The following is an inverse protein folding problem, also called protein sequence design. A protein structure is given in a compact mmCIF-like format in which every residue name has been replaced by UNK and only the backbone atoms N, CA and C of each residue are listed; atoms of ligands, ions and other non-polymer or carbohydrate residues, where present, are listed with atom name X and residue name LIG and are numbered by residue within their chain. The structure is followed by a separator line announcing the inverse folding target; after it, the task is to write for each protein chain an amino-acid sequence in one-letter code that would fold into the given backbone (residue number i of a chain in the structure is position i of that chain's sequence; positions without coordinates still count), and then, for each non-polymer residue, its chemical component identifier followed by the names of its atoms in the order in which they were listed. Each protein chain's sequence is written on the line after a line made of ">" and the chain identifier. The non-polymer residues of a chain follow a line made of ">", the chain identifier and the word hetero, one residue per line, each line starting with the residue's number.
data_IF_368054317369
#
_entry.id   IF_368054317369
#
_cell.length_a   1.000
_cell.length_b   1.000
_cell.length_c   1.000
_cell.angle_alpha   90.00
_cell.angle_beta   90.00
_cell.angle_gamma   90.00
#
_symmetry.space_group_name_H-M   'P 1'
#
loop_
_entity.id
_entity.type
_entity.pdbx_description
1 polymer ?
#
# COMPACT_ATOMS: atom_id res chain seq x y z
N UNK A 1 -26.60 -5.71 10.72
CA UNK A 1 -25.90 -4.63 10.71
C UNK A 1 -26.74 -3.84 11.56
N UNK A 2 -26.43 -3.28 12.57
CA UNK A 2 -27.59 -2.40 13.02
C UNK A 2 -27.37 -0.78 12.62
N UNK A 3 -27.88 -0.96 11.67
CA UNK A 3 -27.35 1.34 11.26
C UNK A 3 -27.73 1.94 13.03
N UNK A 4 -26.24 2.71 12.99
CA UNK A 4 -26.35 3.50 13.88
C UNK A 4 -26.26 4.81 13.45
N UNK A 5 -27.05 5.67 13.01
CA UNK A 5 -27.01 7.10 12.67
C UNK A 5 -26.78 7.88 14.13
N UNK A 6 -25.12 7.45 14.26
CA UNK A 6 -24.59 8.72 14.90
C UNK A 6 -24.17 9.73 14.15
N UNK A 7 -24.75 11.25 14.22
CA UNK A 7 -23.92 12.37 14.10
C UNK A 7 -22.32 12.55 14.95
N UNK A 8 -21.63 12.11 14.26
CA UNK A 8 -20.10 12.18 14.49
C UNK A 8 -20.05 13.96 14.21
N UNK A 9 -20.04 14.47 15.76
CA UNK A 9 -19.73 16.15 15.75
C UNK A 9 -18.09 16.24 14.86
N UNK A 10 -17.77 16.84 13.99
CA UNK A 10 -16.40 16.91 13.57
C UNK A 10 -15.70 17.85 14.15
N UNK A 11 -14.32 17.69 14.80
CA UNK A 11 -13.43 18.16 15.10
C UNK A 11 -12.86 19.61 14.56
N UNK A 12 -12.79 20.60 15.26
CA UNK A 12 -12.03 21.61 14.24
C UNK A 12 -11.15 21.89 15.36
N UNK A 13 -9.82 21.91 15.11
CA UNK A 13 -8.32 22.76 15.95
C UNK A 13 -8.31 24.04 14.90
N UNK A 14 -9.06 24.75 15.64
CA UNK A 14 -8.52 26.38 15.41
C UNK A 14 -7.68 27.14 15.27
N UNK A 15 -6.25 27.31 14.68
CA UNK A 15 -5.23 28.27 14.60
C UNK A 15 -5.41 29.54 13.91
N UNK A 16 -6.67 29.93 13.32
CA UNK A 16 -6.56 31.31 12.92
C UNK A 16 -6.11 32.36 13.68
N UNK A 17 -6.17 32.25 15.13
CA UNK A 17 -5.72 33.86 15.52
C UNK A 17 -4.15 33.65 15.41
N UNK A 18 -3.02 32.58 15.71
CA UNK A 18 -1.54 32.15 15.47
C UNK A 18 -0.81 32.67 14.50
N UNK A 19 0.44 32.91 14.35
CA UNK A 19 0.94 33.25 13.24
C UNK A 19 1.19 31.62 12.79
N UNK A 20 1.46 31.99 11.82
CA UNK A 20 1.54 30.78 10.15
C UNK A 20 2.55 30.05 11.01
N UNK A 21 3.65 30.19 11.69
CA UNK A 21 4.57 29.20 11.80
C UNK A 21 4.19 28.37 12.75
N UNK A 22 3.32 28.61 14.07
CA UNK A 22 3.36 28.18 15.40
C UNK A 22 1.74 27.36 14.83
N UNK A 23 0.95 27.71 13.99
CA UNK A 23 0.06 27.17 13.43
C UNK A 23 0.68 25.58 12.59
N UNK A 24 1.54 26.08 11.42
CA UNK A 24 1.66 24.71 10.97
C UNK A 24 2.46 23.87 11.74
N UNK A 25 3.31 23.93 13.08
CA UNK A 25 3.44 23.69 14.07
C UNK A 25 2.92 22.71 15.11
N UNK A 26 1.55 23.00 15.70
CA UNK A 26 0.40 22.63 15.90
C UNK A 26 -0.30 21.42 14.81
N UNK A 27 -0.30 21.97 13.53
CA UNK A 27 -1.29 21.12 12.66
C UNK A 27 -0.22 19.62 12.55
N UNK A 28 0.95 19.57 12.79
CA UNK A 28 1.91 18.91 12.44
C UNK A 28 1.77 17.82 13.79
N UNK A 29 1.54 18.43 15.09
CA UNK A 29 0.94 17.73 16.41
C UNK A 29 -0.33 16.78 15.99
N UNK A 30 -1.62 16.98 15.16
CA UNK A 30 -2.57 16.99 15.02
C UNK A 30 -2.39 15.71 14.04
N UNK A 31 -1.64 16.24 13.08
CA UNK A 31 -1.45 14.84 11.83
C UNK A 31 -0.51 13.61 12.35
N UNK A 32 0.32 14.18 13.38
CA UNK A 32 0.67 12.92 13.99
C UNK A 32 -0.03 12.21 15.17
N UNK A 33 -0.70 12.90 15.93
CA UNK A 33 -1.65 11.88 16.87
C UNK A 33 -2.57 11.35 16.25
N UNK A 34 -2.87 12.15 15.05
CA UNK A 34 -3.91 11.31 13.87
C UNK A 34 -3.38 9.93 13.44
N UNK A 35 -2.20 10.01 13.11
CA UNK A 35 -1.35 8.90 11.68
C UNK A 35 -1.26 7.93 13.07
N UNK A 36 -1.12 8.28 14.58
CA UNK A 36 -1.38 6.84 15.48
C UNK A 36 -2.37 6.51 16.62
N UNK A 37 -3.45 7.22 15.77
CA UNK A 37 -4.98 6.90 16.61
C UNK A 37 -5.24 5.54 16.27
N UNK A 38 -5.55 4.67 17.10
CA UNK A 38 -6.44 3.56 17.35
C UNK A 38 -8.27 4.09 16.84
N UNK A 39 -8.54 3.45 16.14
CA UNK A 39 -10.07 3.93 15.93
C UNK A 39 -10.65 2.28 16.84
N UNK A 40 -11.68 2.46 17.29
CA UNK A 40 -12.52 1.74 18.27
C UNK A 40 -13.21 0.56 17.61
N UNK A 41 -12.86 -0.24 16.88
CA UNK A 41 -13.76 -0.85 15.35
C UNK A 41 -14.87 -1.97 16.28
N UNK A 42 -14.26 -2.22 17.49
CA UNK A 42 -15.44 -3.13 17.97
C UNK A 42 -16.55 -2.18 18.21
N UNK A 43 -16.35 -0.76 18.42
CA UNK A 43 -17.57 0.17 18.85
C UNK A 43 -18.14 0.70 17.68
N UNK A 44 -17.50 0.21 16.28
CA UNK A 44 -18.13 0.94 14.86
C UNK A 44 -17.68 2.02 14.59
N UNK A 45 -16.85 2.67 15.31
CA UNK A 45 -15.44 3.80 14.75
C UNK A 45 -14.45 3.17 13.76
N UNK A 46 -14.55 3.38 12.73
CA UNK A 46 -13.93 2.75 11.50
C UNK A 46 -13.70 3.40 10.53
N UNK A 47 -13.85 5.20 10.74
CA UNK A 47 -13.06 6.25 10.24
C UNK A 47 -13.87 7.61 10.89
N UNK A 48 -12.62 8.83 10.97
CA UNK A 48 -13.09 10.12 11.48
C UNK A 48 -12.16 11.21 10.41
N UNK A 49 -13.08 12.33 10.67
CA UNK A 49 -12.66 13.34 9.72
C UNK A 49 -12.61 14.46 10.80
N UNK A 50 -11.31 15.01 10.94
CA UNK A 50 -11.07 16.57 11.64
C UNK A 50 -10.40 17.88 10.58
N UNK A 51 -10.80 18.79 11.02
CA UNK A 51 -9.99 20.23 10.29
C UNK A 51 -9.21 20.92 11.12
N UNK A 52 -7.93 21.66 10.50
CA UNK A 52 -7.26 22.36 11.11
C UNK A 52 -7.60 23.42 10.26
N UNK A 53 -7.92 24.73 10.83
CA UNK A 53 -8.22 26.09 10.43
C UNK A 53 -6.81 26.92 10.33
N UNK A 54 -6.38 27.73 9.62
CA UNK A 54 -5.14 27.99 9.20
C UNK A 54 -5.34 29.46 9.34
N UNK A 55 -4.16 30.81 9.90
CA UNK A 55 -4.22 32.03 9.69
C UNK A 55 -4.26 32.54 8.14
N UNK A 56 -3.82 32.11 7.33
CA UNK A 56 -4.25 32.29 5.59
C UNK A 56 -5.78 32.30 5.65
N UNK A 57 -6.41 32.06 6.08
CA UNK A 57 -7.77 31.38 5.31
C UNK A 57 -7.25 29.57 4.85
N UNK A 58 -6.34 29.09 5.16
CA UNK A 58 -6.58 27.63 4.21
C UNK A 58 -6.98 26.82 5.36
N UNK A 59 -7.69 25.39 5.02
CA UNK A 59 -8.32 24.69 5.80
C UNK A 59 -7.54 23.44 5.12
N UNK A 60 -6.64 22.55 6.19
CA UNK A 60 -6.43 20.84 5.81
C UNK A 60 -7.79 19.97 6.71
N UNK A 61 -8.16 19.17 5.74
CA UNK A 61 -8.98 17.81 6.31
C UNK A 61 -8.13 17.02 6.74
N UNK A 62 -8.38 16.36 7.60
CA UNK A 62 -8.17 15.19 8.17
C UNK A 62 -9.00 14.21 7.82
N UNK A 63 -8.18 12.84 7.36
CA UNK A 63 -9.20 12.15 7.20
C UNK A 63 -8.53 10.57 7.79
N UNK A 64 -9.07 9.75 8.98
CA UNK A 64 -8.53 8.66 9.08
C UNK A 64 -9.55 7.53 9.01
N UNK A 65 -9.16 6.05 8.32
CA UNK A 65 -10.35 5.25 8.38
C UNK A 65 -9.31 3.92 8.17
N UNK A 66 -9.82 3.14 8.94
CA UNK A 66 -9.71 1.61 8.94
C UNK A 66 -9.74 0.93 8.01
N UNK A 67 -8.76 0.00 7.12
CA UNK A 67 -8.70 -0.45 6.27
C UNK A 67 -9.95 -2.03 6.22
N UNK A 68 -10.40 -1.82 7.11
CA UNK A 68 -11.46 -2.55 7.28
C UNK A 68 -12.77 -2.56 6.22
N UNK A 69 -13.00 -1.46 6.30
CA UNK A 69 -14.28 -0.81 5.60
C UNK A 69 -13.95 -0.01 4.03
N UNK A 70 -12.64 -0.50 3.80
CA UNK A 70 -12.74 0.46 2.55
C UNK A 70 -11.12 -0.03 1.67
N UNK A 71 -10.62 -0.07 0.26
CA UNK A 71 -9.32 0.09 0.05
C UNK A 71 -9.16 1.39 -0.48
N UNK A 72 -7.98 1.49 -1.36
CA UNK A 72 -7.46 2.62 -1.65
C UNK A 72 -8.35 3.22 -3.05
N UNK A 73 -8.98 2.30 -3.59
CA UNK A 73 -10.03 2.54 -4.84
C UNK A 73 -11.73 2.96 -3.75
N UNK A 74 -11.79 2.73 -2.63
CA UNK A 74 -12.87 3.62 -2.31
C UNK A 74 -12.27 4.43 -1.29
N UNK A 75 -11.37 4.57 -0.78
CA UNK A 75 -11.45 6.23 -0.75
C UNK A 75 -11.37 7.29 -1.56
N UNK A 76 -10.65 6.48 -3.10
CA UNK A 76 -11.22 7.31 -4.15
C UNK A 76 -12.40 7.73 -4.28
N UNK A 77 -13.23 6.78 -4.05
CA UNK A 77 -14.65 7.19 -4.86
C UNK A 77 -15.20 8.14 -3.39
N UNK A 78 -14.85 7.65 -2.02
CA UNK A 78 -15.33 8.73 -0.76
C UNK A 78 -15.00 10.24 -1.46
N UNK A 79 -13.32 10.25 -1.78
CA UNK A 79 -13.05 12.02 -2.09
C UNK A 79 -13.70 12.38 -3.26
N UNK A 80 -13.66 11.41 -3.99
CA UNK A 80 -14.94 12.39 -5.63
C UNK A 80 -16.14 12.67 -4.76
N UNK A 81 -17.09 11.55 -4.07
CA UNK A 81 -18.28 11.91 -3.91
C UNK A 81 -18.16 13.48 -2.75
N UNK A 82 -17.31 13.30 -1.76
CA UNK A 82 -17.20 14.45 -0.88
C UNK A 82 -16.49 15.56 -1.75
N UNK A 83 -15.96 15.77 -2.25
CA UNK A 83 -15.85 16.71 -3.88
C UNK A 83 -17.37 17.65 -4.46
N UNK A 84 -18.06 16.64 -4.87
CA UNK A 84 -19.30 16.50 -5.28
C UNK A 84 -20.20 16.79 -4.45
N UNK A 85 -20.66 16.43 -2.87
CA UNK A 85 -21.32 16.84 -1.87
C UNK A 85 -21.09 18.39 -1.46
N UNK A 86 -19.92 18.58 -1.42
CA UNK A 86 -19.08 20.09 -1.16
C UNK A 86 -19.75 21.54 -2.14
N UNK A 87 -19.50 20.54 -3.61
CA UNK A 87 -20.19 21.43 -4.43
C UNK A 87 -22.10 21.31 -4.78
N UNK A 88 -22.57 20.58 -3.74
CA UNK A 88 -23.87 20.69 -3.56
C UNK A 88 -24.58 20.18 -4.48
N UNK A 89 -23.79 19.02 -5.47
CA UNK A 89 -24.16 17.87 -5.97
C UNK A 89 -24.92 16.88 -5.31
N UNK A 90 -26.11 16.28 -5.85
CA UNK A 90 -26.60 15.05 -5.23
C UNK A 90 -25.82 13.92 -5.44
N UNK A 91 -25.60 13.08 -4.22
CA UNK A 91 -24.16 11.89 -4.56
C UNK A 91 -25.66 10.30 -5.65
N UNK A 92 -24.79 9.61 -6.10
CA UNK A 92 -25.65 8.59 -6.26
C UNK A 92 -26.29 7.90 -5.02
N UNK A 93 -27.43 7.35 -5.46
CA UNK A 93 -28.63 6.75 -4.94
C UNK A 93 -27.61 5.17 -4.82
N UNK A 94 -27.94 4.81 -3.40
CA UNK A 94 -27.73 3.40 -2.96
C UNK A 94 -27.77 2.58 -3.84
N UNK A 95 -27.03 1.31 -4.70
CA UNK A 95 -27.80 0.34 -5.24
C UNK A 95 -28.47 -0.80 -4.52
N UNK A 96 -29.60 -0.92 -4.76
CA UNK A 96 -30.38 -2.28 -4.02
C UNK A 96 -30.08 -3.90 -4.24
N UNK A 97 -29.19 -3.50 -5.38
CA UNK A 97 -29.20 -5.00 -6.19
C UNK A 97 -27.58 -5.31 -5.67
N UNK A 98 -26.76 -4.42 -5.50
CA UNK A 98 -25.25 -4.85 -5.41
C UNK A 98 -24.92 -4.28 -3.39
N UNK A 99 -24.56 -5.14 -2.93
CA UNK A 99 -23.66 -4.54 -1.98
C UNK A 99 -22.55 -5.70 -1.76
N UNK A 100 -21.96 -5.34 -0.74
CA UNK A 100 -20.13 -6.21 -0.25
C UNK A 100 -20.41 -7.20 0.32
N UNK A 101 -22.07 -7.38 0.83
CA UNK A 101 -21.86 -9.05 0.96
C UNK A 101 -22.61 -9.70 -0.01
N UNK A 102 -23.16 -9.02 -0.62
CA UNK A 102 -24.22 -9.78 -1.93
C UNK A 102 -22.90 -9.82 -2.89
N UNK A 103 -21.81 -9.27 -3.45
CA UNK A 103 -20.63 -9.48 -4.02
C UNK A 103 -20.11 -10.75 -3.05
N UNK A 104 -19.76 -11.15 -2.41
CA UNK A 104 -19.06 -11.75 -1.41
C UNK A 104 -19.80 -13.53 -1.48
N UNK A 105 -20.92 -13.18 -1.11
CA UNK A 105 -21.82 -14.74 -1.68
C UNK A 105 -21.93 -14.95 -3.47
N UNK A 106 -21.84 -13.80 -4.37
CA UNK A 106 -21.70 -14.39 -5.81
C UNK A 106 -20.32 -14.75 -5.82
N UNK A 107 -19.33 -14.10 -5.83
CA UNK A 107 -17.78 -14.18 -5.92
C UNK A 107 -17.58 -16.13 -5.47
N UNK A 108 -18.17 -16.42 -4.02
CA UNK A 108 -17.84 -17.53 -3.61
C UNK A 108 -18.59 -18.64 -4.21
N UNK A 109 -19.45 -18.61 -5.23
CA UNK A 109 -20.37 -19.57 -5.99
C UNK A 109 -19.19 -19.42 -7.33
N UNK A 110 -19.12 -18.73 -7.90
CA UNK A 110 -18.42 -18.11 -9.39
C UNK A 110 -16.95 -18.67 -9.38
N UNK A 111 -16.49 -18.65 -8.33
CA UNK A 111 -14.98 -18.87 -8.09
C UNK A 111 -14.45 -19.97 -7.70
N UNK A 112 -15.14 -20.62 -7.35
CA UNK A 112 -14.86 -22.08 -6.74
C UNK A 112 -14.41 -22.81 -7.21
N UNK A 113 -14.02 -23.12 -8.62
CA UNK A 113 -13.16 -24.34 -9.52
C UNK A 113 -11.91 -23.45 -9.66
N UNK A 114 -11.65 -22.42 -9.55
CA UNK A 114 -10.75 -21.26 -9.97
C UNK A 114 -10.15 -21.54 -8.14
N UNK A 115 -11.02 -21.31 -7.33
CA UNK A 115 -10.06 -21.47 -5.80
C UNK A 115 -9.59 -22.80 -5.58
N UNK A 116 -10.24 -23.78 -6.28
CA UNK A 116 -9.52 -25.54 -5.69
C UNK A 116 -8.40 -25.49 -6.86
N UNK A 117 -8.15 -25.05 -8.43
CA UNK A 117 -7.05 -25.09 -9.03
C UNK A 117 -5.94 -24.23 -8.05
N UNK A 118 -6.03 -22.76 -7.31
CA UNK A 118 -5.61 -22.34 -7.01
C UNK A 118 -4.90 -22.40 -5.81
N UNK A 119 -5.63 -23.26 -4.82
CA UNK A 119 -5.35 -24.12 -3.44
C UNK A 119 -4.37 -25.09 -4.17
N UNK A 120 -4.42 -26.06 -5.50
CA UNK A 120 -3.35 -26.92 -5.98
C UNK A 120 -2.48 -26.63 -6.04
N UNK A 121 -1.88 -25.41 -6.65
CA UNK A 121 -1.09 -25.10 -7.32
C UNK A 121 0.07 -24.25 -5.63
N UNK A 122 -0.78 -23.77 -5.06
CA UNK A 122 -0.17 -23.11 -3.65
C UNK A 122 0.77 -23.85 -3.00
N UNK A 123 -0.24 -25.18 -2.95
CA UNK A 123 0.01 -26.54 -1.89
C UNK A 123 0.82 -27.54 -2.30
N UNK A 124 1.32 -27.16 -3.47
CA UNK A 124 2.12 -28.00 -4.00
C UNK A 124 4.19 -27.47 -3.95
N UNK A 125 3.07 -25.95 -3.95
CA UNK A 125 4.70 -24.63 -3.39
C UNK A 125 5.13 -24.95 -1.99
N UNK A 126 3.88 -25.02 -0.84
CA UNK A 126 4.37 -24.83 0.08
C UNK A 126 5.46 -25.44 0.88
N UNK A 127 6.19 -26.19 0.31
CA UNK A 127 7.32 -27.32 1.24
C UNK A 127 8.73 -26.03 0.18
N UNK A 128 8.46 -25.88 -0.59
CA UNK A 128 10.04 -24.65 -1.49
C UNK A 128 9.64 -23.51 -1.18
N UNK A 129 8.65 -22.88 -0.40
CA UNK A 129 8.38 -21.56 -0.49
C UNK A 129 9.21 -20.80 0.65
N UNK A 130 10.24 -19.50 0.45
CA UNK A 130 10.71 -19.51 1.44
C UNK A 130 10.44 -18.55 2.11
N UNK A 131 10.73 -18.15 3.27
CA UNK A 131 10.28 -17.11 4.30
C UNK A 131 10.60 -15.58 3.92
N UNK A 132 9.78 -14.87 4.39
CA UNK A 132 10.49 -13.29 4.48
C UNK A 132 11.46 -13.27 4.31
N UNK A 133 12.46 -11.66 3.92
CA UNK A 133 13.44 -11.25 3.69
C UNK A 133 14.00 -11.10 5.30
N UNK A 134 15.01 -12.11 5.77
CA UNK A 134 15.63 -12.18 7.22
C UNK A 134 16.90 -10.99 7.34
N UNK A 135 16.05 -9.49 7.08
CA UNK A 135 16.86 -8.65 7.27
C UNK A 135 17.53 -8.33 9.52
N UNK A 136 18.33 -7.97 9.47
CA UNK A 136 18.59 -7.40 10.39
C UNK A 136 17.67 -6.73 11.52
N UNK A 137 17.81 -7.68 12.82
CA UNK A 137 16.80 -7.18 13.85
C UNK A 137 17.54 -6.42 15.16
N UNK A 138 17.29 -5.07 15.59
CA UNK A 138 17.58 -4.35 16.72
C UNK A 138 16.88 -5.33 17.98
N UNK A 139 15.94 -5.32 17.75
CA UNK A 139 14.62 -6.35 18.66
C UNK A 139 14.12 -7.12 18.04
N UNK A 140 13.40 -7.92 18.68
CA UNK A 140 12.59 -9.24 18.22
C UNK A 140 10.79 -8.54 18.60
N UNK A 141 10.12 -8.87 16.90
CA UNK A 141 9.17 -7.87 17.06
C UNK A 141 7.93 -8.59 18.16
N UNK A 142 8.08 -9.28 18.80
CA UNK A 142 7.72 -9.49 20.17
C UNK A 142 7.88 -8.48 21.27
N UNK A 143 8.94 -7.84 21.26
CA UNK A 143 9.44 -6.82 22.56
C UNK A 143 9.02 -5.35 21.94
N UNK A 144 8.74 -5.46 20.71
CA UNK A 144 7.64 -3.83 20.10
C UNK A 144 6.36 -3.75 21.23
N UNK A 145 6.23 -3.45 22.16
CA UNK A 145 5.10 -2.97 22.99
C UNK A 145 4.40 -1.62 21.60
N UNK A 146 4.65 -0.83 20.90
CA UNK A 146 4.09 -0.27 20.11
C UNK A 146 4.54 -0.32 19.38
N UNK A 147 3.65 -0.89 17.49
CA UNK A 147 3.84 -0.48 16.85
C UNK A 147 3.92 1.05 16.09
N UNK A 148 4.80 1.66 15.73
CA UNK A 148 4.79 3.45 15.33
C UNK A 148 5.70 3.08 14.02
N UNK A 149 4.39 3.44 13.20
CA UNK A 149 5.71 3.64 11.96
C UNK A 149 6.32 4.86 11.49
N UNK A 150 7.11 5.03 10.74
CA UNK A 150 7.73 6.17 10.03
C UNK A 150 8.05 5.98 8.87
N UNK A 151 7.54 7.20 8.46
CA UNK A 151 7.63 7.48 6.89
C UNK A 151 8.96 8.14 6.08
N UNK A 152 9.38 7.43 5.28
CA UNK A 152 10.57 8.17 4.50
C UNK A 152 9.79 8.23 2.98
N UNK A 153 10.53 9.51 2.04
CA UNK A 153 9.64 9.87 0.85
C UNK A 153 10.95 9.73 0.02
N UNK A 154 11.06 9.16 -1.04
CA UNK A 154 11.99 9.59 -2.38
C UNK A 154 11.37 10.14 -3.10
N UNK A 155 11.82 11.29 -4.09
CA UNK A 155 10.43 11.81 -4.89
C UNK A 155 11.63 12.05 -6.56
N UNK A 156 11.18 10.98 -7.26
CA UNK A 156 11.71 10.85 -8.38
C UNK A 156 10.72 12.00 -9.75
N UNK A 157 11.58 13.05 -10.38
CA UNK A 157 11.40 14.11 -11.18
C UNK A 157 10.82 13.68 -12.23
N UNK A 158 10.09 14.23 -12.78
CA UNK A 158 9.12 13.54 -13.99
C UNK A 158 9.86 13.83 -14.91
N UNK A 159 10.75 14.35 -15.12
CA UNK A 159 12.26 14.20 -16.81
C UNK A 159 12.74 12.74 -16.09
N UNK A 160 12.99 12.58 -14.83
CA UNK A 160 14.09 10.95 -14.15
C UNK A 160 12.85 10.02 -14.55
N UNK A 161 11.48 10.23 -14.34
CA UNK A 161 10.60 9.36 -14.10
C UNK A 161 10.20 8.55 -15.34
N UNK A 162 10.06 9.73 -16.49
CA UNK A 162 9.89 9.97 -18.03
C UNK A 162 11.06 9.15 -18.55
N UNK A 163 12.30 8.99 -18.31
CA UNK A 163 13.25 8.32 -18.75
C UNK A 163 13.13 7.09 -18.31
N UNK A 164 12.91 6.86 -16.65
CA UNK A 164 12.87 5.29 -16.48
C UNK A 164 11.38 4.11 -17.14
N UNK A 165 10.40 5.07 -17.13
CA UNK A 165 9.39 4.88 -18.37
C UNK A 165 9.58 3.95 -19.25
N UNK A 166 10.80 5.09 -20.30
CA UNK A 166 10.94 4.70 -21.69
C UNK A 166 11.83 3.46 -21.58
N UNK A 167 12.56 3.41 -20.67
CA UNK A 167 14.06 2.28 -20.50
C UNK A 167 13.01 0.67 -20.11
N UNK A 168 11.88 0.97 -19.28
CA UNK A 168 11.04 0.03 -19.27
C UNK A 168 9.90 -0.69 -20.02
N UNK A 169 9.72 0.64 -20.95
CA UNK A 169 9.22 0.06 -22.76
C UNK A 169 10.17 -0.76 -23.02
N UNK A 170 11.30 -0.28 -23.48
CA UNK A 170 12.60 -0.62 -24.30
C UNK A 170 12.83 -2.63 -23.10
N UNK A 171 13.24 -2.39 -22.26
CA UNK A 171 13.14 -3.77 -21.81
C UNK A 171 12.05 -4.83 -21.62
N UNK A 172 10.88 -4.21 -22.39
CA UNK A 172 9.60 -4.80 -22.23
C UNK A 172 8.94 -5.30 -21.19
N UNK A 173 9.22 -4.33 -20.39
CA UNK A 173 8.25 -4.19 -18.77
C UNK A 173 7.51 -3.31 -18.60
N UNK A 174 7.23 -3.15 -17.35
CA UNK A 174 6.26 -2.12 -16.61
C UNK A 174 7.04 -1.44 -15.48
N UNK A 175 7.07 0.20 -15.57
CA UNK A 175 7.67 0.86 -13.95
C UNK A 175 7.45 0.10 -12.91
N UNK A 176 6.28 -0.44 -12.57
CA UNK A 176 5.89 -1.03 -11.41
C UNK A 176 6.71 -2.57 -11.16
N UNK A 177 7.41 -3.37 -12.38
CA UNK A 177 8.25 -4.28 -12.69
C UNK A 177 9.59 -3.89 -12.37
N UNK A 178 9.80 -2.36 -12.66
CA UNK A 178 11.09 -1.78 -12.54
C UNK A 178 11.43 -1.92 -10.75
N UNK A 179 10.37 -0.98 -10.30
CA UNK A 179 10.15 -0.43 -8.84
C UNK A 179 10.34 -1.69 -7.91
N UNK A 180 9.35 -2.73 -8.28
CA UNK A 180 9.53 -3.93 -7.72
C UNK A 180 10.74 -4.69 -8.10
N UNK A 181 11.63 -4.58 -9.20
CA UNK A 181 12.91 -5.37 -8.83
C UNK A 181 13.91 -4.48 -8.04
N UNK A 182 14.16 -3.08 -8.30
CA UNK A 182 14.90 -2.42 -7.33
C UNK A 182 14.89 -2.30 -5.91
N UNK A 183 13.04 -2.74 -5.23
CA UNK A 183 13.05 -2.76 -3.99
C UNK A 183 13.67 -4.61 -3.59
N UNK A 184 13.41 -5.13 -4.33
CA UNK A 184 13.71 -6.64 -4.13
C UNK A 184 15.14 -6.84 -4.29
N UNK A 185 16.09 -5.98 -5.35
CA UNK A 185 17.39 -6.12 -5.06
C UNK A 185 18.09 -5.28 -3.86
N UNK A 186 17.66 -3.82 -3.19
CA UNK A 186 17.49 -3.42 -2.42
C UNK A 186 17.26 -4.43 -0.54
N UNK A 187 16.57 -4.80 -0.65
CA UNK A 187 15.95 -6.08 0.16
C UNK A 187 17.27 -7.75 0.33
N UNK A 188 17.43 -7.61 -0.94
CA UNK A 188 18.69 -8.72 -0.96
C UNK A 188 19.92 -8.59 -0.17
N UNK A 189 20.50 -7.07 -0.41
CA UNK A 189 21.65 -6.55 0.41
C UNK A 189 21.61 -7.04 1.37
N UNK A 190 20.24 -6.24 2.75
CA UNK A 190 20.54 -6.49 3.78
C UNK A 190 19.97 -7.74 4.18
N UNK A 191 19.34 -8.40 3.38
CA UNK A 191 18.77 -9.90 3.90
C UNK A 191 19.70 -10.92 3.59
N UNK A 192 19.96 -11.96 5.14
CA UNK A 192 20.48 -12.94 5.15
C UNK A 192 20.37 -14.22 3.95
N UNK A 193 18.88 -14.07 3.67
CA UNK A 193 18.65 -15.10 2.55
C UNK A 193 18.30 -14.52 1.46
N UNK A 194 19.12 -14.94 0.66
CA UNK A 194 18.60 -14.95 -1.14
C UNK A 194 17.57 -14.98 -1.97
N UNK A 195 16.62 -16.20 -1.20
CA UNK A 195 15.31 -16.18 -1.58
C UNK A 195 14.46 -15.99 -0.42
N UNK A 196 13.39 -14.93 -1.01
CA UNK A 196 12.48 -14.54 0.36
C UNK A 196 10.99 -14.12 -0.76
N UNK A 197 9.73 -14.16 0.81
CA UNK A 197 8.59 -13.64 0.02
C UNK A 197 8.48 -11.80 -0.18
N UNK A 198 7.90 -11.50 -0.50
CA UNK A 198 7.09 -9.84 -0.72
C UNK A 198 5.62 -10.36 -0.83
N UNK A 199 4.85 -9.24 -0.01
CA UNK A 199 3.80 -9.59 -0.03
C UNK A 199 3.53 -8.43 -1.13
N UNK A 200 2.56 -8.68 -1.76
CA UNK A 200 1.82 -7.73 -2.93
C UNK A 200 0.34 -7.71 -2.64
N UNK A 201 -0.46 -6.97 -2.37
CA UNK A 201 -1.41 -6.08 -2.13
C UNK A 201 -1.86 -5.93 -3.75
N UNK A 202 -3.53 -6.66 -4.04
CA UNK A 202 -3.86 -5.95 -5.39
C UNK A 202 -5.30 -6.12 -5.47
N UNK A 203 -5.57 -4.95 -5.56
CA UNK A 203 -7.29 -5.06 -5.80
C UNK A 203 -7.75 -6.27 -6.61
N UNK A 204 -9.09 -6.73 -5.77
CA UNK A 204 -9.36 -7.45 -6.41
C UNK A 204 -10.82 -7.55 -6.77
N UNK A 205 -11.17 -6.33 -7.45
CA UNK A 205 -12.71 -5.81 -7.50
C UNK A 205 -13.06 -6.31 -8.92
N UNK A 206 -13.98 -7.14 -8.73
CA UNK A 206 -14.89 -7.35 -10.15
C UNK A 206 -15.62 -6.45 -10.88
N UNK A 207 -15.09 -5.72 -11.78
CA UNK A 207 -15.79 -4.79 -12.71
C UNK A 207 -17.11 -5.19 -13.14
N UNK A 208 -17.16 -6.44 -13.76
CA UNK A 208 -17.76 -7.57 -14.23
C UNK A 208 -19.30 -7.41 -13.55
N UNK A 209 -19.46 -7.25 -12.84
CA UNK A 209 -20.85 -7.17 -11.80
C UNK A 209 -21.27 -5.56 -11.67
N UNK A 210 -22.04 -4.97 -12.67
CA UNK A 210 -22.63 -3.63 -12.45
C UNK A 210 -23.03 -2.80 -11.39
N UNK A 211 -22.16 -1.82 -10.78
CA UNK A 211 -22.45 -1.19 -10.06
C UNK A 211 -21.26 -1.29 -8.98
N UNK A 212 -20.70 -2.58 -9.10
CA UNK A 212 -19.40 -2.55 -8.16
C UNK A 212 -17.81 -1.36 -8.35
N UNK A 213 -18.25 -0.58 -9.11
CA UNK A 213 -16.98 0.21 -9.20
C UNK A 213 -17.70 1.58 -8.38
N UNK A 214 -18.66 1.53 -7.95
CA UNK A 214 -19.28 2.71 -6.73
C UNK A 214 -19.20 2.09 -5.14
N UNK A 215 -19.00 0.62 -5.29
CA UNK A 215 -19.15 0.27 -3.79
C UNK A 215 -17.56 0.38 -2.72
N UNK A 216 -17.92 0.95 -1.82
CA UNK A 216 -17.16 1.21 -0.89
C UNK A 216 -16.75 -0.24 0.23
N UNK A 217 -15.80 -0.74 -0.14
CA UNK A 217 -15.44 -1.62 0.95
C UNK A 217 -13.74 -2.37 1.02
N UNK A 218 -12.98 -3.07 1.76
CA UNK A 218 -11.76 -3.55 0.84
C UNK A 218 -11.96 -4.93 0.10
N UNK A 219 -11.87 -4.54 -0.99
CA UNK A 219 -11.43 -5.61 -2.01
C UNK A 219 -10.05 -5.86 -2.39
N UNK A 220 -8.90 -5.86 -1.13
CA UNK A 220 -8.11 -6.06 -1.05
C UNK A 220 -7.35 -7.64 -1.02
N UNK A 221 -7.06 -8.09 -1.71
CA UNK A 221 -5.75 -9.32 -1.68
C UNK A 221 -4.79 -9.59 -1.71
N UNK A 222 -4.21 -10.21 -1.44
CA UNK A 222 -2.56 -10.62 -1.01
C UNK A 222 -2.15 -11.79 -2.03
N UNK A 223 -0.82 -11.63 -2.31
CA UNK A 223 -0.47 -12.58 -3.57
C UNK A 223 1.43 -12.40 -2.77
N UNK A 224 1.44 -13.40 -2.38
CA UNK A 224 2.65 -13.76 -1.90
C UNK A 224 3.97 -14.17 -3.30
N UNK A 225 4.67 -12.93 -3.41
CA UNK A 225 5.73 -13.20 -4.43
C UNK A 225 6.88 -13.69 -4.13
N UNK A 226 7.35 -15.29 -4.65
CA UNK A 226 8.58 -15.62 -4.47
C UNK A 226 9.65 -14.16 -5.37
N UNK A 227 10.99 -14.31 -4.17
CA UNK A 227 11.83 -13.68 -5.23
C UNK A 227 12.70 -14.44 -4.74
N UNK A 228 13.77 -14.88 -5.89
CA UNK A 228 15.19 -15.32 -6.24
C UNK A 228 16.22 -14.83 -6.63
N UNK A 229 17.20 -14.30 -6.03
CA UNK A 229 18.10 -13.73 -6.06
C UNK A 229 19.70 -14.55 -6.13
N UNK A 230 19.26 -16.12 -5.76
CA UNK A 230 20.31 -17.00 -6.02
C UNK A 230 21.32 -16.53 -7.23
N UNK A 231 22.47 -17.40 -7.34
CA UNK A 231 23.68 -16.78 -8.15
C UNK A 231 24.31 -15.53 -8.66
N UNK A 232 23.82 -14.40 -7.84
CA UNK A 232 24.28 -13.12 -7.86
C UNK A 232 23.60 -12.75 -9.91
N UNK A 233 22.23 -12.38 -10.12
CA UNK A 233 22.17 -12.14 -11.47
C UNK A 233 21.96 -10.82 -12.05
N UNK A 234 22.37 -10.17 -12.89
CA UNK A 234 22.04 -8.76 -12.87
C UNK A 234 20.81 -8.54 -13.35
N UNK A 235 20.51 -6.95 -12.91
CA UNK A 235 18.87 -6.22 -12.56
C UNK A 235 18.56 -6.92 -13.88
N UNK A 236 18.58 -6.86 -14.83
CA UNK A 236 17.79 -7.50 -15.77
C UNK A 236 17.23 -8.96 -15.70
N UNK A 237 18.18 -10.12 -15.62
CA UNK A 237 17.68 -11.28 -15.13
C UNK A 237 16.99 -11.48 -13.52
N UNK A 238 17.26 -11.07 -13.05
CA UNK A 238 16.08 -10.84 -11.47
C UNK A 238 14.79 -10.19 -11.85
N UNK A 239 14.69 -9.40 -12.97
CA UNK A 239 13.45 -8.59 -13.17
C UNK A 239 13.04 -9.34 -13.80
N UNK A 240 13.67 -10.01 -15.08
CA UNK A 240 13.04 -11.62 -15.70
C UNK A 240 12.69 -12.35 -15.16
N UNK A 241 13.20 -12.75 -13.70
CA UNK A 241 12.57 -14.04 -13.05
C UNK A 241 11.12 -13.23 -12.04
N UNK A 242 11.26 -12.02 -11.81
CA UNK A 242 10.17 -11.60 -10.77
C UNK A 242 9.40 -11.33 -11.55
N UNK A 243 9.14 -10.83 -12.94
CA UNK A 243 8.12 -10.48 -14.17
C UNK A 243 7.31 -12.21 -14.28
N UNK A 244 8.23 -13.33 -14.66
CA UNK A 244 7.71 -14.30 -14.85
C UNK A 244 7.13 -15.06 -13.49
N UNK A 245 7.46 -15.16 -12.58
CA UNK A 245 7.23 -15.65 -11.31
C UNK A 245 6.05 -14.50 -10.47
N UNK A 246 6.07 -13.37 -11.14
CA UNK A 246 4.39 -12.83 -10.95
C UNK A 246 3.62 -13.26 -11.79
N UNK A 247 3.73 -13.59 -12.74
CA UNK A 247 2.58 -13.61 -14.09
C UNK A 247 2.13 -15.13 -13.98
N UNK A 248 3.04 -15.94 -13.26
CA UNK A 248 2.74 -16.94 -12.82
C UNK A 248 1.38 -16.99 -12.18
N UNK A 249 1.87 -16.79 -10.79
CA UNK A 249 1.39 -16.99 -9.32
C UNK A 249 0.09 -15.69 -9.67
N UNK A 250 0.53 -14.85 -10.40
CA UNK A 250 -1.47 -14.18 -10.92
C UNK A 250 -3.08 -14.95 -11.46
N UNK A 251 -2.50 -16.21 -11.87
CA UNK A 251 -3.63 -16.60 -12.42
C UNK A 251 -3.97 -17.93 -11.56
N UNK A 252 -3.40 -18.13 -10.32
CA UNK A 252 -3.96 -18.75 -8.86
C UNK A 252 -4.48 -17.82 -7.52
N UNK A 253 -5.05 -16.47 -7.70
CA UNK A 253 -5.02 -15.22 -6.81
C UNK A 253 -6.52 -15.53 -6.18
N UNK A 254 -7.21 -16.58 -6.36
CA UNK A 254 -8.67 -17.25 -5.91
C UNK A 254 -8.19 -17.53 -4.90
N UNK A 255 -6.64 -18.40 -4.90
CA UNK A 255 -6.68 -18.72 -3.27
C UNK A 255 -5.40 -17.45 -2.83
N UNK A 256 -5.70 -16.68 -1.81
CA UNK A 256 -5.19 -15.42 -1.51
C UNK A 256 -3.61 -15.92 -0.78
N UNK A 257 -3.09 -15.08 -0.86
CA UNK A 257 -2.00 -15.00 -0.07
C UNK A 257 -2.15 -15.15 1.46
N UNK A 258 -3.17 -14.54 1.79
CA UNK A 258 -3.48 -15.01 3.58
C UNK A 258 -4.05 -16.11 4.10
N UNK A 259 -4.55 -16.77 3.05
CA UNK A 259 -4.65 -18.59 2.85
C UNK A 259 -3.50 -19.32 2.82
N UNK A 260 -2.36 -19.08 2.14
CA UNK A 260 -1.12 -19.33 2.13
C UNK A 260 -0.09 -19.38 3.25
N UNK A 261 -0.18 -17.83 3.30
CA UNK A 261 0.49 -17.45 5.39
C UNK A 261 -0.35 -18.48 6.17
N UNK A 262 -1.42 -18.74 6.12
CA UNK A 262 -2.72 -19.91 7.17
C UNK A 262 -1.81 -21.03 7.14
N UNK A 263 -1.59 -21.60 5.76
CA UNK A 263 -1.34 -23.01 5.38
C UNK A 263 0.48 -22.87 5.89
N UNK A 264 1.38 -22.28 4.96
CA UNK A 264 2.69 -22.02 5.76
C UNK A 264 2.45 -22.26 7.80
N UNK A 265 2.02 -21.52 8.10
CA UNK A 265 1.81 -21.29 9.88
C UNK A 265 1.49 -23.28 10.39
N UNK A 266 0.39 -23.33 9.43
CA UNK A 266 -0.22 -24.47 9.80
C UNK A 266 1.33 -25.71 9.96
N UNK A 267 1.87 -25.74 9.08
CA UNK A 267 2.48 -26.51 8.54
C UNK A 267 3.85 -26.79 9.71
N UNK A 268 4.90 -25.03 9.54
CA UNK A 268 5.95 -25.12 9.90
C UNK A 268 5.73 -24.63 12.07
N UNK A 269 4.29 -24.18 12.57
CA UNK A 269 4.36 -23.65 13.51
C UNK A 269 4.73 -22.56 13.93
N UNK A 270 5.20 -21.80 12.83
CA UNK A 270 5.73 -20.30 13.61
C UNK A 270 4.95 -19.25 12.63
N UNK A 271 4.77 -18.29 13.23
CA UNK A 271 3.97 -17.17 12.94
C UNK A 271 5.29 -16.48 11.84
N UNK A 272 7.20 -16.76 12.11
CA UNK A 272 8.09 -16.29 11.61
C UNK A 272 8.20 -16.16 9.88
N UNK A 273 7.21 -17.27 9.78
CA UNK A 273 7.05 -17.34 7.94
C UNK A 273 6.39 -16.31 7.39
N UNK A 274 6.10 -15.18 7.85
CA UNK A 274 4.90 -14.42 6.99
C UNK A 274 6.12 -13.41 6.79
N UNK A 275 5.36 -12.88 5.33
CA UNK A 275 6.41 -12.11 4.84
C UNK A 275 6.14 -10.91 5.28
N UNK A 276 7.00 -10.18 6.08
CA UNK A 276 6.92 -8.50 6.64
C UNK A 276 7.04 -7.71 6.26
N UNK A 277 7.49 -7.90 4.76
CA UNK A 277 7.54 -6.56 3.64
C UNK A 277 6.61 -5.96 2.97
N UNK A 278 5.94 -5.15 2.64
CA UNK A 278 5.10 -4.93 1.48
C UNK A 278 5.46 -3.67 0.22
N UNK A 279 5.18 -4.60 -0.96
CA UNK A 279 5.24 -3.93 -1.97
C UNK A 279 3.98 -3.27 -2.65
N UNK A 280 2.93 -2.12 -2.45
CA UNK A 280 2.25 -1.87 -2.93
C UNK A 280 2.47 -0.68 -3.97
N UNK A 281 1.96 -0.88 -5.38
CA UNK A 281 2.27 0.16 -6.42
C UNK A 281 0.55 0.46 -6.81
N UNK A 282 0.43 1.95 -6.79
CA UNK A 282 -0.78 2.77 -6.96
C UNK A 282 -0.14 3.25 -8.37
N UNK A 283 0.88 3.07 -9.08
CA UNK A 283 1.13 3.78 -10.23
C UNK A 283 -0.51 3.53 -11.46
N UNK A 284 -0.65 4.98 -12.44
CA UNK A 284 -1.56 5.23 -13.09
C UNK A 284 -2.86 5.60 -12.42
N UNK A 285 -2.84 5.25 -11.57
CA UNK A 285 -4.01 5.30 -10.23
C UNK A 285 -4.23 6.75 -9.10
N UNK A 286 -4.33 7.80 -9.58
CA UNK A 286 -4.05 9.05 -8.94
C UNK A 286 -5.04 9.04 -7.97
N UNK A 287 -4.64 9.30 -6.43
CA UNK A 287 -5.67 9.24 -5.33
C UNK A 287 -6.77 10.58 -5.24
N UNK A 288 -6.49 11.48 -5.96
CA UNK A 288 -7.73 12.62 -5.69
C UNK A 288 -7.62 13.11 -7.26
N UNK A 289 -8.36 13.14 -7.85
CA UNK A 289 -9.03 13.20 -9.41
C UNK A 289 -8.60 15.10 -9.74
N UNK A 290 -8.65 15.50 -10.57
CA UNK A 290 -8.72 17.03 -11.11
C UNK A 290 -9.59 17.84 -9.85
N UNK A 291 -10.94 17.47 -10.02
CA UNK A 291 -12.10 18.27 -9.44
C UNK A 291 -11.96 18.02 -7.98
N UNK A 292 -11.37 17.32 -6.89
CA UNK A 292 -11.20 16.99 -5.56
C UNK A 292 -10.37 18.16 -5.58
N UNK A 293 -8.83 18.41 -6.56
CA UNK A 293 -8.11 19.14 -6.47
C UNK A 293 -8.65 20.99 -6.26
N UNK A 294 -9.33 21.11 -7.52
CA UNK A 294 -10.19 22.33 -7.66
C UNK A 294 -11.08 22.76 -6.29
N UNK A 295 -11.69 21.83 -5.97
CA UNK A 295 -12.84 22.03 -5.36
C UNK A 295 -11.72 22.26 -3.41
N UNK A 296 -11.47 20.96 -3.58
CA UNK A 296 -10.71 20.62 -1.89
C UNK A 296 -9.35 20.83 -1.56
N UNK A 297 -8.69 21.26 -2.29
CA UNK A 297 -7.30 21.40 -2.68
C UNK A 297 -6.55 19.89 -2.79
N UNK A 298 -4.91 20.65 -2.62
CA UNK A 298 -4.04 19.58 -3.02
C UNK A 298 -3.65 18.71 -1.48
N UNK A 299 -3.43 17.34 -1.98
CA UNK A 299 -3.29 16.10 -1.27
C UNK A 299 -1.95 16.54 -0.65
N UNK A 300 -1.35 16.08 0.99
CA UNK A 300 -0.47 16.70 1.31
C UNK A 300 0.44 15.74 2.04
N UNK A 301 -0.40 14.48 3.08
CA UNK A 301 -0.01 13.43 3.34
C UNK A 301 -0.80 12.08 3.20
N UNK A 302 -0.05 11.65 3.23
CA UNK A 302 -0.88 9.82 4.05
C UNK A 302 -0.04 8.99 4.46
N UNK A 303 -0.38 8.11 5.44
CA UNK A 303 0.50 7.07 5.83
C UNK A 303 -0.44 6.19 6.53
N UNK A 304 0.09 4.66 5.69
CA UNK A 304 -0.41 3.38 5.60
C UNK A 304 -0.18 2.51 6.90
N UNK A 305 -0.79 2.14 7.99
CA UNK A 305 -0.58 1.14 8.86
C UNK A 305 -0.96 -0.04 8.96
N UNK A 306 0.00 -1.35 8.54
CA UNK A 306 -0.75 -2.50 9.30
C UNK A 306 0.88 -3.18 10.14
N UNK A 307 -0.02 -3.83 11.18
CA UNK A 307 0.27 -4.19 12.40
C UNK A 307 1.31 -5.13 12.26
N UNK A 308 0.89 -6.00 11.08
CA UNK A 308 1.94 -7.14 11.12
C UNK A 308 3.28 -6.83 9.70
N UNK A 309 3.14 -5.50 9.70
CA UNK A 309 4.01 -5.46 8.46
C UNK A 309 4.83 -4.51 8.70
N UNK A 310 6.80 -5.00 8.37
CA UNK A 310 7.85 -4.07 9.37
C UNK A 310 8.21 -2.81 8.27
N UNK A 311 8.24 -2.98 6.76
CA UNK A 311 8.43 -2.02 5.80
C UNK A 311 7.46 -2.21 4.78
N UNK A 312 6.42 -1.38 4.63
CA UNK A 312 5.65 -1.04 3.99
C UNK A 312 5.81 -0.15 2.56
N UNK A 313 6.18 -0.41 1.28
CA UNK A 313 6.70 0.36 0.20
C UNK A 313 5.38 1.33 -0.84
N UNK A 314 5.46 2.15 -1.11
CA UNK A 314 4.30 2.51 -1.80
C UNK A 314 5.03 3.59 -2.70
N UNK A 315 3.94 3.51 -3.93
CA UNK A 315 4.23 4.72 -5.34
C UNK A 315 2.96 5.65 -5.41
N UNK A 316 3.25 6.72 -5.41
CA UNK A 316 2.44 7.45 -6.30
C UNK A 316 2.49 8.20 -7.39
N UNK A 317 1.79 8.46 -8.44
CA UNK A 317 2.53 10.02 -9.70
C UNK A 317 1.40 10.71 -9.22
N UNK A 318 1.94 11.76 -9.92
CA UNK A 318 1.15 12.98 -9.88
C UNK A 318 2.17 14.21 -11.01
N UNK A 319 1.79 15.02 -11.59
CA UNK A 319 1.98 15.84 -13.01
C UNK A 319 3.92 16.21 -12.42
N UNK A 320 4.37 16.08 -11.16
CA UNK A 320 5.64 16.08 -11.13
C UNK A 320 6.96 15.01 -11.04
N UNK A 321 5.96 14.33 -11.08
CA UNK A 321 6.65 12.88 -11.05
C UNK A 321 6.34 11.65 -10.43
N UNK A 322 7.07 10.97 -9.76
CA UNK A 322 6.35 9.90 -8.77
C UNK A 322 7.48 9.88 -7.43
N UNK A 323 6.03 9.54 -6.74
CA UNK A 323 6.33 10.00 -5.17
C UNK A 323 7.06 8.36 -4.36
N UNK A 324 7.62 7.49 -4.03
CA UNK A 324 8.06 6.13 -3.48
C UNK A 324 8.12 6.42 -2.19
N UNK A 325 7.62 6.08 -1.15
CA UNK A 325 7.38 5.81 0.43
C UNK A 325 7.71 4.44 1.01
N UNK A 326 8.39 4.57 2.32
CA UNK A 326 9.09 3.54 3.06
C UNK A 326 8.32 4.24 3.95
N UNK A 327 7.44 3.19 4.57
CA UNK A 327 6.80 3.28 6.00
C UNK A 327 6.98 2.21 6.66
N UNK A 328 8.22 2.48 7.72
CA UNK A 328 8.89 1.76 8.68
C UNK A 328 8.82 1.74 9.93
N UNK A 329 8.42 0.20 10.64
CA UNK A 329 8.37 0.21 12.25
C UNK A 329 10.14 0.19 12.84
N UNK A 330 10.87 1.28 12.62
CA UNK A 330 11.90 2.02 13.25
C UNK A 330 12.36 0.87 14.34
N UNK A 331 12.15 1.27 15.03
CA UNK A 331 11.82 0.22 16.60
C UNK A 331 12.49 -1.32 16.29
N UNK A 332 12.40 -2.13 15.56
CA UNK A 332 12.45 -3.70 15.00
C UNK A 332 14.09 -3.06 14.41
N UNK A 333 14.70 -2.10 14.20
CA UNK A 333 15.97 -2.03 13.10
C UNK A 333 16.90 -1.69 14.04
N UNK A 334 17.98 -1.95 13.42
CA UNK A 334 19.56 -1.26 13.68
C UNK A 334 19.20 0.93 13.37
N UNK A 335 19.81 1.30 14.09
CA UNK A 335 19.52 2.72 14.07
C UNK A 335 20.72 2.83 12.30
N UNK A 336 19.39 3.65 11.45
CA UNK A 336 19.99 4.62 10.28
C UNK A 336 19.64 3.60 8.82
N UNK A 337 19.74 2.31 9.56
CA UNK A 337 19.53 0.80 8.36
C UNK A 337 18.54 1.51 7.39
N UNK A 338 17.37 1.53 8.19
CA UNK A 338 15.99 1.88 6.76
C UNK A 338 16.24 3.39 6.35
N UNK A 339 16.93 4.17 6.54
CA UNK A 339 17.92 5.85 6.16
C UNK A 339 18.56 5.04 4.99
N UNK A 340 19.43 3.84 5.23
CA UNK A 340 20.53 3.54 4.27
C UNK A 340 20.14 2.12 3.11
N UNK A 341 18.89 2.14 3.20
CA UNK A 341 18.63 0.79 2.42
C UNK A 341 17.47 2.07 1.35
N UNK A 342 16.67 3.06 2.27
CA UNK A 342 15.85 3.95 1.49
C UNK A 342 17.24 4.88 -0.05
N UNK A 343 17.89 5.13 0.70
CA UNK A 343 19.12 5.86 -0.32
C UNK A 343 19.57 5.02 -1.23
N UNK A 344 19.84 3.98 -0.71
CA UNK A 344 20.58 2.79 -1.95
C UNK A 344 19.48 2.68 -2.75
N UNK A 345 18.23 2.42 -2.41
CA UNK A 345 16.75 2.78 -3.87
C UNK A 345 16.72 3.87 -4.42
N UNK A 346 16.73 4.64 -3.90
CA UNK A 346 17.34 6.21 -4.97
C UNK A 346 18.62 6.11 -5.73
N UNK A 347 19.53 5.94 -5.01
CA UNK A 347 20.82 5.67 -5.86
C UNK A 347 20.73 4.51 -6.91
N UNK A 348 19.96 3.75 -6.95
CA UNK A 348 19.72 1.89 -7.70
C UNK A 348 18.75 2.94 -8.74
N UNK A 349 18.06 3.41 -8.74
CA UNK A 349 17.16 4.41 -9.61
C UNK A 349 17.69 5.00 -10.31
N UNK A 350 18.60 6.42 -9.64
CA UNK A 350 19.24 6.88 -11.15
C UNK A 350 19.97 6.36 -11.44
N UNK A 351 20.97 5.37 -11.46
CA UNK A 351 22.15 4.61 -11.64
C UNK A 351 20.91 3.75 -13.36
N UNK A 352 20.06 3.13 -12.88
CA UNK A 352 19.05 2.91 -14.06
C UNK A 352 18.70 3.49 -14.89
N UNK A 353 18.55 5.13 -14.71
CA UNK A 353 18.29 5.99 -15.59
C UNK A 353 19.03 5.98 -16.70
N UNK A 354 20.68 6.12 -16.12
CA UNK A 354 22.42 6.23 -16.64
C UNK A 354 22.70 4.77 -17.45
N UNK A 355 22.88 3.83 -17.04
CA UNK A 355 23.11 2.38 -17.62
C UNK A 355 22.23 1.66 -18.05
N UNK A 356 22.56 0.83 -18.40
CA UNK A 356 22.14 -0.70 -19.29
C UNK A 356 21.88 -1.65 -17.86
N UNK A 357 20.65 -2.30 -18.18
CA UNK A 357 20.06 -2.89 -16.92
C UNK A 357 20.88 -4.47 -16.84
N UNK A 358 21.92 -5.04 -17.58
CA UNK A 358 22.36 -6.13 -17.79
C UNK A 358 23.63 -5.97 -16.98
N UNK A 359 23.83 -4.90 -16.06
CA UNK A 359 24.98 -4.73 -15.20
C UNK A 359 24.79 -5.10 -13.78
N UNK A 360 25.59 -5.86 -13.27
CA UNK A 360 25.48 -6.49 -11.83
C UNK A 360 25.86 -5.22 -10.91
#
# INVERSE_FOLDING_TARGET
>A
IQERKKKEKMSVNDFSDMTEKEAYKKAEKVRERLSHRKLQIEKGEVAGIELTLFPSGKTRIHIDMDLLIADVQSLQILLKDLAAAYNGKKLPEESKDWNFAAYLERQAVDDKKEKEKAKDYWRKRLDTLPKGPELPLAKCPEEVEKTVFHRRIVRIEKKEWEELQSKAKEYQTTPAMLLLTAYATVLERWSRNKRFLINIPFFNRKTEYPGMEEVIADFTTLLLLEVDCENNPTFLELLGRIQKQLHEDMKYTAYSGVQVQRDLTKRYGDASVSAPVVFACNLGTPLVNERFKETLGNFSYMISQTPQVWNDFQSYEDENGVQLTWDSVDALFPETMVDDMIKSFETLLHQLTEKGWDQR
#
